data_IF_822785985374
#
_entry.id   IF_822785985374
#
_cell.length_a   1.000
_cell.length_b   1.000
_cell.length_c   1.000
_cell.angle_alpha   90.00
_cell.angle_beta   90.00
_cell.angle_gamma   90.00
#
_symmetry.space_group_name_H-M   'P 1'
#
loop_
_entity.id
_entity.type
_entity.pdbx_description
1 polymer ?
#
# COMPACT_ATOMS: atom_id res chain seq x y z
N UNK A 1 28.03 -15.79 20.39
CA UNK A 1 26.40 -15.41 20.25
C UNK A 1 27.16 -13.99 19.00
N UNK A 2 27.51 -13.96 17.68
CA UNK A 2 27.25 -12.95 17.32
C UNK A 2 26.14 -12.51 16.91
N UNK A 3 25.63 -11.63 17.49
CA UNK A 3 24.19 -10.50 17.11
C UNK A 3 24.98 -9.82 16.32
N UNK A 4 24.90 -10.35 14.71
CA UNK A 4 24.85 -9.02 13.95
C UNK A 4 23.57 -8.36 13.77
N UNK A 5 23.91 -7.14 14.23
CA UNK A 5 22.99 -5.68 14.87
C UNK A 5 22.79 -5.05 13.65
N UNK A 6 22.23 -5.24 12.24
CA UNK A 6 22.30 -4.63 11.24
C UNK A 6 22.02 -3.47 11.70
N UNK A 7 23.04 -1.88 11.37
CA UNK A 7 22.92 -0.65 11.39
C UNK A 7 22.58 -0.09 10.32
N UNK A 8 21.04 1.06 9.99
CA UNK A 8 20.46 1.69 9.26
C UNK A 8 19.65 2.56 9.56
N UNK A 9 19.58 3.90 9.36
CA UNK A 9 19.25 4.90 9.67
C UNK A 9 17.93 5.30 8.52
N UNK A 10 16.63 5.34 8.40
CA UNK A 10 16.05 5.79 7.60
C UNK A 10 14.59 6.67 8.26
N UNK A 11 14.61 7.88 7.02
CA UNK A 11 13.45 8.69 7.07
C UNK A 11 12.08 8.78 6.28
N UNK A 12 11.51 8.59 6.49
CA UNK A 12 10.15 8.15 5.19
C UNK A 12 9.00 9.57 5.53
N UNK A 13 8.85 9.57 4.60
CA UNK A 13 7.13 10.59 4.40
C UNK A 13 6.53 10.77 3.33
N UNK A 14 5.47 10.64 3.50
CA UNK A 14 4.15 10.89 2.44
C UNK A 14 3.79 11.80 2.14
N UNK A 15 3.99 12.30 1.01
CA UNK A 15 3.03 13.74 0.42
C UNK A 15 1.93 14.10 0.83
N UNK A 16 1.00 15.07 1.12
CA UNK A 16 -0.47 15.23 1.83
C UNK A 16 -1.33 14.79 0.10
N UNK A 17 -0.75 14.83 -1.18
CA UNK A 17 -1.25 14.90 -2.43
C UNK A 17 -0.54 13.53 -3.58
N UNK A 18 -1.00 13.31 -3.92
CA UNK A 18 -0.61 12.14 -4.84
C UNK A 18 0.39 13.11 -6.29
N UNK A 19 1.20 12.80 -6.44
CA UNK A 19 2.25 13.72 -7.29
C UNK A 19 1.38 13.07 -8.82
N UNK A 20 1.14 14.27 -9.50
CA UNK A 20 0.48 14.19 -10.91
C UNK A 20 0.96 13.21 -11.55
N UNK A 21 1.98 13.16 -11.51
CA UNK A 21 2.99 12.30 -12.65
C UNK A 21 3.51 10.97 -12.04
N UNK A 22 2.89 10.48 -10.67
CA UNK A 22 2.51 9.07 -10.39
C UNK A 22 2.50 7.65 -10.62
N UNK A 23 1.79 7.46 -12.21
CA UNK A 23 1.39 6.92 -12.90
C UNK A 23 1.96 7.09 -14.05
N UNK A 24 2.69 7.70 -13.98
CA UNK A 24 4.15 7.59 -15.27
C UNK A 24 5.12 6.37 -15.18
N UNK A 25 5.38 6.09 -16.48
CA UNK A 25 6.31 5.01 -16.37
C UNK A 25 7.76 5.64 -15.98
N UNK A 26 8.16 6.23 -16.09
CA UNK A 26 9.35 6.98 -15.81
C UNK A 26 9.04 7.51 -14.35
N UNK A 27 8.35 7.79 -13.81
CA UNK A 27 8.23 8.38 -11.95
C UNK A 27 9.23 7.76 -11.25
N UNK A 28 9.43 8.58 -10.58
CA UNK A 28 10.35 8.34 -9.61
C UNK A 28 9.36 8.62 -8.52
N UNK A 29 9.76 7.98 -6.86
CA UNK A 29 9.15 7.79 -6.08
C UNK A 29 10.11 9.36 -5.08
N UNK A 30 11.28 9.46 -5.46
CA UNK A 30 12.31 9.82 -4.88
C UNK A 30 12.71 9.13 -3.35
N UNK A 31 13.16 7.91 -3.00
CA UNK A 31 13.54 7.72 -2.46
C UNK A 31 14.86 7.11 -2.68
N UNK A 32 15.36 7.57 -1.61
CA UNK A 32 17.20 7.67 -1.60
C UNK A 32 18.04 6.75 -1.05
N UNK A 33 19.22 5.95 -1.39
CA UNK A 33 20.25 5.07 -0.63
C UNK A 33 20.98 5.72 -0.77
N UNK A 34 21.79 5.78 0.54
CA UNK A 34 22.90 6.55 0.96
C UNK A 34 23.83 4.90 1.79
N UNK A 35 25.07 4.90 1.68
CA UNK A 35 26.30 4.17 2.38
C UNK A 35 27.03 4.82 3.34
N UNK A 36 26.97 4.75 4.39
CA UNK A 36 27.61 5.55 4.98
C UNK A 36 27.88 7.32 4.67
N UNK A 37 26.96 7.58 4.68
CA UNK A 37 26.52 9.03 4.04
C UNK A 37 26.92 9.69 2.51
N UNK A 38 27.60 8.28 1.80
CA UNK A 38 27.96 8.36 0.44
C UNK A 38 26.42 8.23 -0.29
N UNK A 39 26.06 9.11 -1.65
CA UNK A 39 24.77 8.93 -2.15
C UNK A 39 25.17 7.33 -2.82
N UNK A 40 24.39 6.56 -3.19
CA UNK A 40 24.67 5.80 -4.35
C UNK A 40 23.79 5.91 -5.20
N UNK A 41 22.33 5.48 -4.92
CA UNK A 41 20.94 5.27 -5.97
C UNK A 41 20.06 6.22 -5.93
N UNK A 42 19.47 6.92 -6.57
CA UNK A 42 17.79 7.04 -6.23
C UNK A 42 16.88 6.56 -6.96
N UNK A 43 17.18 4.88 -7.55
CA UNK A 43 16.66 3.59 -8.32
C UNK A 43 15.59 3.29 -7.12
N UNK A 44 14.71 3.94 -7.05
CA UNK A 44 13.21 3.13 -5.82
C UNK A 44 12.61 2.05 -6.06
N UNK A 45 12.72 1.42 -7.17
CA UNK A 45 12.54 -0.04 -7.38
C UNK A 45 13.36 -1.19 -6.65
N UNK A 46 14.58 -0.76 -6.05
CA UNK A 46 15.29 -2.17 -5.46
C UNK A 46 14.91 -1.21 -3.63
N UNK A 47 14.61 -0.20 -3.14
CA UNK A 47 14.47 0.66 -2.32
C UNK A 47 12.99 -0.24 -1.78
N UNK A 48 11.84 0.10 -2.57
CA UNK A 48 10.45 0.11 -2.45
C UNK A 48 9.85 -0.54 -2.96
N UNK A 49 8.62 -1.30 -2.67
CA UNK A 49 7.62 -2.09 -3.88
C UNK A 49 6.71 -1.08 -4.70
N UNK A 50 6.63 -1.15 -5.69
CA UNK A 50 5.79 -0.11 -6.40
C UNK A 50 4.39 0.40 -6.09
N UNK A 51 3.66 -0.61 -5.49
CA UNK A 51 2.70 -0.08 -4.67
C UNK A 51 3.20 1.01 -3.27
N UNK A 52 3.94 1.39 -2.68
CA UNK A 52 4.21 2.10 -1.85
C UNK A 52 5.30 3.23 -2.84
N UNK A 53 4.92 3.27 -4.01
CA UNK A 53 5.60 4.67 -4.29
C UNK A 53 5.21 5.92 -4.54
N UNK A 54 4.64 6.46 -3.80
CA UNK A 54 4.01 7.73 -3.11
C UNK A 54 4.75 7.96 -1.66
N UNK A 55 6.03 6.81 -1.49
CA UNK A 55 6.23 6.49 -0.53
C UNK A 55 7.82 7.78 -0.98
N UNK A 56 8.09 9.05 0.11
CA UNK A 56 9.64 9.27 -0.56
C UNK A 56 10.33 9.22 1.06
N UNK A 57 11.55 9.82 0.77
CA UNK A 57 12.23 9.31 1.78
C UNK A 57 13.80 9.12 1.72
N UNK A 58 15.19 8.98 2.81
CA UNK A 58 16.23 8.09 2.62
C UNK A 58 16.19 6.99 3.86
N UNK A 59 17.32 6.18 3.56
CA UNK A 59 17.79 5.24 3.68
C UNK A 59 19.26 5.06 3.59
N UNK A 60 19.97 5.10 5.06
CA UNK A 60 21.15 5.21 4.83
C UNK A 60 21.91 3.57 5.71
N UNK A 61 22.83 3.11 5.14
CA UNK A 61 23.17 1.69 6.19
C UNK A 61 24.66 2.12 6.27
N UNK A 62 24.95 1.15 7.55
CA UNK A 62 26.64 1.31 7.61
C UNK A 62 26.92 -0.32 6.87
N UNK A 63 26.37 -1.09 6.96
CA UNK A 63 26.42 -2.51 6.84
C UNK A 63 26.57 -2.94 4.91
N UNK A 64 26.33 -2.05 4.67
CA UNK A 64 26.98 -2.32 2.74
C UNK A 64 27.73 -1.63 2.44
N UNK A 65 28.50 -2.60 1.44
CA UNK A 65 29.84 -2.15 1.11
C UNK A 65 29.84 -0.38 0.16
N UNK A 66 30.52 -0.08 0.02
CA UNK A 66 30.43 1.31 -0.99
C UNK A 66 30.90 1.09 -2.17
N UNK A 67 31.20 -0.15 -2.87
CA UNK A 67 31.54 -0.52 -4.05
C UNK A 67 30.88 -1.43 -4.53
N UNK A 68 29.70 -1.13 -4.29
CA UNK A 68 28.22 -1.70 -4.95
C UNK A 68 27.98 -1.38 -6.44
N UNK A 69 27.85 -1.99 -7.37
CA UNK A 69 27.30 -1.89 -8.50
C UNK A 69 25.36 -2.15 -8.62
N UNK A 70 24.36 -2.00 -9.35
CA UNK A 70 23.10 -1.78 -9.65
C UNK A 70 22.85 -3.50 -9.67
N UNK A 71 23.78 -4.50 -10.12
CA UNK A 71 23.42 -5.70 -9.64
C UNK A 71 24.17 -6.61 -8.46
N UNK A 72 24.87 -5.58 -8.12
CA UNK A 72 25.34 -6.42 -6.46
C UNK A 72 24.05 -6.16 -5.33
N UNK A 73 23.16 -4.62 -5.64
CA UNK A 73 22.02 -4.27 -5.07
C UNK A 73 20.95 -5.17 -4.53
N UNK A 74 20.65 -5.53 -6.08
CA UNK A 74 19.54 -6.34 -6.55
C UNK A 74 19.98 -7.91 -5.77
N UNK A 75 20.63 -8.60 -5.70
CA UNK A 75 21.18 -9.41 -5.16
C UNK A 75 21.42 -9.78 -3.45
N UNK A 76 21.39 -8.40 -2.77
CA UNK A 76 22.27 -8.39 -1.70
C UNK A 76 21.10 -8.31 -0.73
N UNK A 77 21.36 -9.50 0.58
CA UNK A 77 20.31 -9.68 1.39
C UNK A 77 20.11 -8.78 2.58
N UNK A 78 21.35 -8.08 2.85
CA UNK A 78 20.77 -6.61 3.64
C UNK A 78 20.07 -5.95 2.93
N UNK A 79 19.84 -5.26 1.86
CA UNK A 79 19.26 -4.30 0.99
C UNK A 79 17.68 -5.04 1.05
N UNK A 80 17.39 -6.73 0.85
CA UNK A 80 16.37 -7.21 1.04
C UNK A 80 15.70 -7.17 2.51
N UNK A 81 16.57 -7.22 3.72
CA UNK A 81 16.06 -6.88 4.73
C UNK A 81 15.46 -5.74 5.36
N UNK A 82 16.56 -4.83 4.73
CA UNK A 82 16.03 -3.06 4.91
C UNK A 82 14.85 -2.84 4.36
N UNK A 83 14.37 -3.39 3.13
CA UNK A 83 12.93 -3.39 2.06
C UNK A 83 12.24 -4.02 3.27
N UNK A 84 12.54 -5.01 3.43
CA UNK A 84 11.47 -5.79 4.26
C UNK A 84 10.79 -5.22 5.39
N UNK A 85 11.70 -4.49 6.37
CA UNK A 85 11.79 -4.14 7.72
C UNK A 85 11.03 -2.21 6.74
N UNK A 86 11.17 -1.67 5.93
CA UNK A 86 10.49 -0.42 5.82
C UNK A 86 9.49 -0.42 4.92
N UNK A 87 8.76 -1.36 4.62
CA UNK A 87 7.42 -1.60 4.15
C UNK A 87 6.90 -2.30 5.46
N UNK A 88 7.18 -3.22 6.05
CA UNK A 88 7.00 -3.63 7.40
C UNK A 88 6.31 -2.66 7.99
N UNK A 89 7.42 -1.39 8.35
CA UNK A 89 7.34 0.49 9.16
C UNK A 89 6.08 1.35 8.91
N UNK A 90 6.18 1.39 7.26
CA UNK A 90 5.41 2.08 6.15
C UNK A 90 4.31 1.65 6.36
N UNK A 91 3.96 0.23 6.51
CA UNK A 91 2.25 -0.04 6.27
C UNK A 91 1.79 -0.19 7.47
N UNK A 92 2.50 -0.02 9.10
CA UNK A 92 2.09 -0.41 10.38
C UNK A 92 1.78 1.05 10.83
N UNK A 93 2.30 2.33 10.27
CA UNK A 93 1.91 3.90 10.15
C UNK A 93 0.77 4.16 9.25
N UNK A 94 0.93 3.68 8.27
CA UNK A 94 -0.49 3.61 7.80
C UNK A 94 -1.99 2.88 8.71
N UNK A 95 -1.67 2.08 9.13
CA UNK A 95 -2.51 1.33 9.51
C UNK A 95 -2.63 1.96 11.38
N UNK A 96 -2.36 2.43 12.15
CA UNK A 96 -2.03 3.37 12.81
C UNK A 96 -2.90 4.77 12.62
N UNK A 97 -2.53 5.50 11.38
CA UNK A 97 -3.63 6.43 10.66
C UNK A 97 -4.74 5.94 10.08
N UNK A 98 -4.85 4.74 9.84
CA UNK A 98 -6.50 4.38 9.33
C UNK A 98 -7.54 4.07 10.61
N UNK A 99 -6.92 4.00 11.98
CA UNK A 99 -7.29 4.35 13.48
C UNK A 99 -8.35 5.47 13.36
N UNK A 100 -8.02 6.60 12.37
CA UNK A 100 -8.58 8.04 12.59
C UNK A 100 -9.48 7.75 11.01
N UNK A 101 -10.56 7.59 11.03
CA UNK A 101 -11.42 7.62 9.63
C UNK A 101 -11.04 8.50 8.70
N UNK A 102 -11.36 10.06 9.48
CA UNK A 102 -11.43 11.11 8.42
C UNK A 102 -9.87 11.08 7.84
N UNK A 103 -8.60 11.20 8.59
CA UNK A 103 -7.11 11.38 8.23
C UNK A 103 -7.11 10.30 7.36
N UNK A 104 -7.77 9.04 7.53
CA UNK A 104 -7.23 7.85 6.22
C UNK A 104 -8.12 7.84 5.21
N UNK A 105 -9.51 8.88 5.07
CA UNK A 105 -10.47 8.86 4.36
C UNK A 105 -9.85 9.57 3.19
N UNK A 106 -9.28 10.91 3.37
CA UNK A 106 -8.08 11.81 2.81
C UNK A 106 -7.17 10.97 2.36
N UNK A 107 -6.26 10.25 3.34
CA UNK A 107 -5.14 9.74 2.39
C UNK A 107 -5.80 8.52 1.35
N UNK A 108 -6.33 7.88 1.49
CA UNK A 108 -7.19 6.94 0.60
C UNK A 108 -7.54 7.42 -0.65
N UNK A 109 -8.44 8.55 -0.72
CA UNK A 109 -8.64 9.30 -2.02
C UNK A 109 -7.38 9.57 -2.95
N UNK A 110 -6.47 9.93 -2.42
CA UNK A 110 -4.96 9.93 -2.57
C UNK A 110 -4.20 8.98 -3.60
N UNK A 111 -4.26 7.82 -2.49
CA UNK A 111 -3.17 6.84 -2.26
C UNK A 111 -3.83 5.29 -2.50
N UNK A 112 -5.40 5.12 -2.70
CA UNK A 112 -6.16 4.02 -1.96
C UNK A 112 -5.84 3.04 -3.31
N UNK A 113 -5.70 3.80 -4.39
CA UNK A 113 -5.53 2.63 -5.82
C UNK A 113 -4.00 2.13 -5.64
N UNK A 114 -2.80 2.56 -5.65
CA UNK A 114 -1.73 2.04 -5.53
C UNK A 114 -1.48 1.03 -4.04
N UNK A 115 -2.16 1.45 -3.12
CA UNK A 115 -2.66 0.01 -1.79
C UNK A 115 -3.07 -1.56 -2.37
N UNK A 116 -4.52 -0.66 -3.33
CA UNK A 116 -5.10 -1.77 -3.84
C UNK A 116 -4.11 -2.58 -4.62
N UNK A 117 -3.04 -2.30 -5.16
CA UNK A 117 -2.16 -3.07 -6.16
C UNK A 117 -1.34 -3.82 -4.91
N UNK A 118 -0.91 -3.65 -3.76
CA UNK A 118 0.21 -4.27 -2.92
C UNK A 118 -0.75 -5.69 -2.52
N UNK A 119 -2.02 -5.86 -2.88
CA UNK A 119 -3.18 -7.22 -2.27
C UNK A 119 -2.43 -8.24 -3.87
N UNK A 120 -1.91 -7.98 -4.83
CA UNK A 120 -1.15 -8.54 -6.28
C UNK A 120 0.08 -8.53 -5.80
N UNK A 121 1.12 -7.73 -4.95
CA UNK A 121 2.26 -7.53 -5.56
C UNK A 121 3.09 -7.93 -4.05
N UNK A 122 2.06 -8.33 -2.91
CA UNK A 122 2.48 -8.57 -1.41
C UNK A 122 2.38 -9.25 -0.62
N UNK A 123 2.51 -10.35 -0.92
CA UNK A 123 1.86 -11.52 -0.19
C UNK A 123 2.04 -11.55 1.14
N UNK A 124 3.27 -11.13 1.35
CA UNK A 124 3.92 -11.16 3.15
C UNK A 124 3.20 -10.42 3.67
N UNK A 125 2.85 -9.28 3.31
CA UNK A 125 1.47 -8.26 4.03
C UNK A 125 0.34 -8.22 4.08
N UNK A 126 0.20 -9.56 3.12
CA UNK A 126 -1.35 -9.30 2.56
C UNK A 126 -2.55 -8.79 3.57
N UNK A 127 -2.16 -9.36 4.60
CA UNK A 127 -3.24 -9.45 6.15
C UNK A 127 -3.64 -7.97 6.05
N UNK A 128 -2.16 -7.04 6.20
CA UNK A 128 -2.29 -5.37 6.74
C UNK A 128 -2.71 -5.14 5.47
N UNK A 129 -2.57 -5.05 4.33
CA UNK A 129 -2.85 -4.38 2.85
C UNK A 129 -4.91 -4.93 3.37
N UNK A 130 -5.22 -6.26 3.60
CA UNK A 130 -6.48 -6.56 3.52
C UNK A 130 -7.36 -5.62 4.47
N UNK A 131 -6.95 -4.83 5.54
CA UNK A 131 -7.06 -4.01 6.69
C UNK A 131 -7.19 -2.79 6.33
N UNK A 132 -6.32 -2.03 5.29
CA UNK A 132 -6.32 -0.87 4.50
C UNK A 132 -6.98 -0.62 3.82
N UNK A 133 -7.36 -1.48 2.70
CA UNK A 133 -8.22 -1.54 1.77
C UNK A 133 -9.62 -1.38 1.53
N UNK A 134 -10.19 -0.36 1.18
CA UNK A 134 -11.41 0.28 1.38
C UNK A 134 -12.63 0.20 -0.21
N UNK A 135 -13.41 0.08 0.15
CA UNK A 135 -14.57 -0.14 -1.43
C UNK A 135 -15.93 0.86 -0.89
N UNK A 136 -16.14 1.13 -1.80
CA UNK A 136 -17.86 1.32 -2.18
C UNK A 136 -18.79 0.66 -2.29
N UNK A 137 -19.51 0.49 -1.26
CA UNK A 137 -20.97 -0.12 -1.57
C UNK A 137 -22.06 0.31 -1.82
N UNK A 138 -22.89 -0.97 -2.14
CA UNK A 138 -24.73 -0.15 -2.39
C UNK A 138 -24.79 0.55 -0.95
N UNK A 139 -24.69 -0.04 -0.10
CA UNK A 139 -25.37 0.52 1.50
C UNK A 139 -24.86 1.57 1.60
N UNK A 140 -23.06 1.82 1.42
CA UNK A 140 -22.80 3.30 1.52
C UNK A 140 -22.62 4.07 1.27
N UNK A 141 -23.43 4.71 0.53
CA UNK A 141 -23.12 5.63 -1.18
C UNK A 141 -21.90 6.29 -1.00
N UNK A 142 -21.58 7.36 -1.05
CA UNK A 142 -20.16 7.83 -1.13
C UNK A 142 -19.12 7.05 -0.27
N UNK A 143 -19.51 6.67 1.44
CA UNK A 143 -18.37 6.17 2.16
C UNK A 143 -17.66 5.54 1.71
N UNK A 144 -16.83 5.03 1.95
CA UNK A 144 -15.65 3.84 1.87
C UNK A 144 -15.88 3.00 3.01
N UNK A 145 -15.88 1.61 2.67
CA UNK A 145 -15.86 0.51 3.85
C UNK A 145 -14.99 -0.42 3.82
N UNK A 146 -14.51 -0.90 4.72
CA UNK A 146 -13.15 -1.84 5.16
C UNK A 146 -13.90 -3.37 4.57
N UNK A 147 -13.39 -4.20 4.54
CA UNK A 147 -13.75 -5.91 4.64
C UNK A 147 -14.46 -5.93 6.03
N UNK A 148 -13.89 -5.64 7.14
CA UNK A 148 -14.01 -5.72 8.35
C UNK A 148 -15.90 -5.63 8.47
N UNK A 149 -15.65 -3.90 8.34
CA UNK A 149 -16.67 -3.92 8.13
C UNK A 149 -17.65 -4.43 7.30
N UNK A 150 -17.79 -4.52 6.23
CA UNK A 150 -18.54 -5.07 5.30
C UNK A 150 -19.14 -6.19 5.97
N UNK A 151 -17.85 -7.53 6.79
CA UNK A 151 -18.34 -8.62 7.04
C UNK A 151 -19.15 -8.69 7.93
N UNK A 152 -18.89 -7.36 8.90
CA UNK A 152 -19.59 -7.05 10.36
C UNK A 152 -21.25 -6.83 9.70
N UNK A 153 -21.74 -6.35 8.71
CA UNK A 153 -22.79 -5.90 8.04
C UNK A 153 -23.77 -7.09 7.19
N UNK A 154 -22.75 -7.85 6.97
CA UNK A 154 -23.19 -9.18 6.61
C UNK A 154 -24.78 -9.63 6.90
N UNK A 155 -25.59 -10.38 6.35
CA UNK A 155 -26.75 -11.03 6.99
C UNK A 155 -26.21 -12.07 7.52
N UNK A 156 -26.84 -12.76 8.50
CA UNK A 156 -26.37 -14.12 9.13
C UNK A 156 -26.79 -15.65 8.22
N UNK A 157 -27.04 -15.43 6.86
CA UNK A 157 -26.62 -16.45 6.06
C UNK A 157 -25.91 -16.59 4.91
N UNK A 158 -25.51 -14.67 5.01
CA UNK A 158 -24.65 -14.69 3.98
C UNK A 158 -23.25 -15.24 4.09
N UNK A 159 -22.69 -16.09 3.14
CA UNK A 159 -21.74 -16.74 3.16
C UNK A 159 -20.24 -16.23 2.42
N UNK A 160 -20.71 -15.33 1.51
CA UNK A 160 -19.56 -14.77 1.08
C UNK A 160 -19.81 -13.21 0.72
N UNK A 161 -18.12 -12.20 0.11
CA UNK A 161 -18.50 -11.31 -0.06
C UNK A 161 -19.04 -10.73 -1.23
N UNK A 162 -19.78 -10.58 -1.83
CA UNK A 162 -20.23 -9.76 -3.59
C UNK A 162 -19.63 -8.66 -3.54
N UNK A 163 -19.12 -8.70 -5.29
CA UNK A 163 -18.36 -7.76 -5.61
C UNK A 163 -18.96 -7.56 -6.94
N UNK A 164 -18.71 -6.42 -7.58
CA UNK A 164 -19.00 -6.07 -8.90
C UNK A 164 -18.09 -5.08 -9.82
N UNK A 165 -17.05 -5.26 -10.63
CA UNK A 165 -16.30 -4.50 -11.31
C UNK A 165 -17.06 -3.67 -12.52
N UNK A 166 -16.37 -3.00 -12.53
CA UNK A 166 -16.41 -2.08 -14.32
C UNK A 166 -16.01 -0.62 -14.40
N UNK A 167 -16.08 -0.21 -15.61
CA UNK A 167 -15.59 1.20 -15.82
C UNK A 167 -15.77 2.69 -14.91
N UNK A 168 -17.12 2.75 -14.95
CA UNK A 168 -17.78 3.78 -14.57
C UNK A 168 -18.27 3.19 -13.43
N UNK A 169 -18.25 4.21 -12.26
CA UNK A 169 -19.12 3.83 -10.86
C UNK A 169 -20.75 4.05 -11.34
N UNK A 170 -20.95 5.15 -12.11
CA UNK A 170 -22.47 5.64 -12.37
C UNK A 170 -22.90 4.26 -12.73
N UNK A 171 -22.64 3.48 -14.29
CA UNK A 171 -23.13 2.43 -14.65
C UNK A 171 -23.38 1.42 -14.06
N UNK A 172 -22.32 0.95 -12.86
CA UNK A 172 -22.62 -0.36 -12.24
C UNK A 172 -23.45 0.49 -10.83
N UNK A 173 -23.52 1.30 -10.67
CA UNK A 173 -24.98 2.06 -9.49
C UNK A 173 -26.21 1.15 -10.34
N UNK A 174 -26.36 1.46 -11.22
CA UNK A 174 -27.85 0.73 -12.21
C UNK A 174 -28.16 -0.47 -12.50
N UNK A 175 -26.72 -1.17 -12.58
CA UNK A 175 -26.75 -2.74 -13.01
C UNK A 175 -27.82 -3.17 -12.84
N UNK A 176 -28.26 -3.87 -13.48
CA UNK A 176 -29.68 -4.97 -13.26
C UNK A 176 -29.02 -5.99 -12.32
N UNK A 177 -27.88 -6.56 -12.25
CA UNK A 177 -26.79 -7.76 -11.72
C UNK A 177 -27.32 -7.22 -10.21
N UNK A 178 -27.78 -6.21 -9.87
CA UNK A 178 -27.84 -5.71 -8.53
C UNK A 178 -29.03 -5.98 -8.01
N UNK A 179 -29.83 -5.80 -8.82
CA UNK A 179 -31.57 -6.07 -8.45
C UNK A 179 -31.85 -7.15 -7.58
N UNK A 180 -30.84 -8.32 -8.09
CA UNK A 180 -31.52 -8.97 -6.98
C UNK A 180 -30.66 -9.22 -5.58
N UNK A 181 -29.98 -8.61 -5.62
CA UNK A 181 -28.44 -8.64 -3.76
C UNK A 181 -29.90 -7.24 -2.92
N UNK A 182 -30.38 -5.81 -3.99
CA UNK A 182 -30.38 -4.80 -3.42
C UNK A 182 -32.14 -5.66 -2.62
N UNK A 183 -32.75 -6.52 -3.64
CA UNK A 183 -33.98 -7.36 -2.86
C UNK A 183 -34.00 -8.04 -1.83
N UNK A 184 -32.97 -8.55 -1.39
CA UNK A 184 -32.46 -9.42 -0.57
C UNK A 184 -32.03 -8.57 0.39
N UNK A 185 -31.57 -7.45 -0.04
CA UNK A 185 -30.80 -6.48 0.84
C UNK A 185 -29.60 -6.73 1.60
N UNK A 186 -28.64 -7.45 0.40
CA UNK A 186 -27.23 -8.10 0.81
C UNK A 186 -26.60 -7.08 -0.04
N UNK A 187 -25.35 -6.08 0.44
CA UNK A 187 -24.65 -5.43 0.34
C UNK A 187 -23.55 -6.21 -0.86
N UNK A 188 -23.00 -4.84 -2.08
CA UNK A 188 -22.36 -5.70 -3.05
C UNK A 188 -21.25 -4.64 -2.97
#
# INVERSE_FOLDING_TARGET
LNVNINIWNQLFFIPNKAPFDMYNADYKSGMKLYIKRVFITDDDKELMPTYLRFVRGVIDSEDLPLNVSREILQQNKVLSKIKSNSVKKILDEVLKLAKNKDKYDEFYKEFGKPIKEGLYQDFENKDKLIELVRFKTTNSEDNLVSFKDYVKNMKKDQKSIYFITGSDKKTLKYSPLLDVYKKNGIEV
#
